data_IF_268989606040
#
_entry.id   IF_268989606040
#
_cell.length_a   1.000
_cell.length_b   1.000
_cell.length_c   1.000
_cell.angle_alpha   90.00
_cell.angle_beta   90.00
_cell.angle_gamma   90.00
#
_symmetry.space_group_name_H-M   'P 1'
#
loop_
_entity.id
_entity.type
_entity.pdbx_description
1 polymer ?
#
# COMPACT_ATOMS: atom_id res chain seq x y z
N UNK A 1 -43.92 40.69 3.70
CA UNK A 1 -43.72 42.04 2.99
C UNK A 1 -43.84 42.31 0.77
N UNK A 2 -43.43 40.96 0.75
CA UNK A 2 -43.37 40.90 -0.46
C UNK A 2 -44.81 40.87 -1.12
N UNK A 3 -46.42 40.76 -0.43
CA UNK A 3 -47.75 40.76 -1.02
C UNK A 3 -47.84 41.69 -0.48
N UNK A 4 -47.56 42.48 0.03
CA UNK A 4 -47.59 44.26 0.39
C UNK A 4 -47.08 45.11 -0.70
N UNK A 5 -46.19 44.97 -1.17
CA UNK A 5 -45.37 45.37 -2.25
C UNK A 5 -46.04 45.08 -3.85
N UNK A 6 -46.68 44.00 -3.63
CA UNK A 6 -47.27 43.48 -5.09
C UNK A 6 -48.62 44.06 -5.14
N UNK A 7 -49.41 44.26 -3.46
CA UNK A 7 -50.67 44.90 -3.99
C UNK A 7 -50.12 46.34 -4.27
N UNK A 8 -49.49 47.11 -3.91
CA UNK A 8 -49.25 48.33 -4.30
C UNK A 8 -48.70 48.60 -5.30
N UNK A 9 -48.29 47.39 -6.53
CA UNK A 9 -47.61 47.74 -7.88
C UNK A 9 -49.19 47.24 -8.41
N UNK A 10 -49.77 46.96 -8.14
CA UNK A 10 -51.11 46.07 -8.87
C UNK A 10 -51.80 47.56 -8.76
N UNK A 11 -52.52 48.70 -7.19
CA UNK A 11 -52.95 49.36 -7.13
C UNK A 11 -52.27 50.56 -8.39
N UNK A 12 -51.40 50.96 -7.86
CA UNK A 12 -50.25 51.78 -8.73
C UNK A 12 -50.60 51.81 -10.35
N UNK A 13 -50.10 50.42 -11.05
CA UNK A 13 -50.32 50.30 -12.27
C UNK A 13 -51.79 50.26 -12.76
N UNK A 14 -52.87 50.12 -11.78
CA UNK A 14 -54.39 50.04 -12.29
C UNK A 14 -54.56 51.54 -12.32
N UNK A 15 -54.26 52.58 -11.22
CA UNK A 15 -54.12 53.83 -11.62
C UNK A 15 -53.93 54.12 -12.62
N UNK A 16 -52.65 54.17 -12.77
CA UNK A 16 -51.81 54.66 -14.30
C UNK A 16 -53.10 54.24 -15.42
N UNK A 17 -53.36 53.11 -16.01
CA UNK A 17 -54.07 52.55 -16.39
C UNK A 17 -55.28 53.22 -16.64
N UNK A 18 -56.22 53.62 -15.44
CA UNK A 18 -57.38 54.79 -15.65
C UNK A 18 -56.93 55.77 -16.48
N UNK A 19 -55.57 56.63 -15.68
CA UNK A 19 -55.34 57.90 -16.29
C UNK A 19 -55.46 57.67 -17.43
N UNK A 20 -54.61 56.73 -18.29
CA UNK A 20 -54.32 56.70 -19.70
C UNK A 20 -55.51 56.45 -20.68
N UNK A 21 -56.34 55.56 -19.93
CA UNK A 21 -57.37 55.32 -20.63
C UNK A 21 -58.46 56.65 -20.64
N UNK A 22 -58.61 57.60 -19.96
CA UNK A 22 -59.05 58.84 -19.80
C UNK A 22 -58.60 59.65 -20.83
N UNK A 23 -56.58 60.01 -20.71
CA UNK A 23 -55.97 60.41 -21.58
C UNK A 23 -56.64 59.83 -23.55
N UNK A 24 -56.79 59.02 -23.59
CA UNK A 24 -57.31 59.12 -24.36
C UNK A 24 -58.40 58.91 -25.19
N UNK A 25 -59.67 59.12 -24.08
CA UNK A 25 -60.91 58.84 -24.34
C UNK A 25 -61.02 60.63 -24.96
N UNK A 26 -60.17 61.71 -24.12
CA UNK A 26 -60.44 62.98 -24.18
C UNK A 26 -59.45 63.98 -25.33
N UNK A 27 -58.80 62.40 -25.86
CA UNK A 27 -58.23 63.41 -27.26
C UNK A 27 -56.40 63.64 -26.76
N UNK A 28 -56.35 62.92 -25.35
CA UNK A 28 -54.91 63.89 -24.77
C UNK A 28 -55.65 65.18 -23.59
N UNK A 29 -56.38 65.66 -23.89
CA UNK A 29 -56.73 66.84 -22.84
C UNK A 29 -57.14 66.55 -21.39
N UNK A 30 -56.85 65.61 -20.79
CA UNK A 30 -57.07 65.22 -19.36
C UNK A 30 -56.65 63.46 -19.59
N UNK A 31 -55.78 63.62 -18.20
CA UNK A 31 -55.23 64.00 -17.64
C UNK A 31 -54.43 65.09 -18.17
N UNK A 32 -53.68 66.19 -17.05
CA UNK A 32 -52.58 66.71 -17.30
C UNK A 32 -51.21 65.74 -17.12
N UNK A 33 -50.33 66.21 -18.55
CA UNK A 33 -48.82 65.34 -18.60
C UNK A 33 -48.54 65.00 -17.57
N UNK A 34 -48.04 66.13 -16.61
CA UNK A 34 -47.69 65.96 -15.32
C UNK A 34 -48.20 65.27 -14.65
N UNK A 35 -49.53 64.85 -14.49
CA UNK A 35 -50.14 63.74 -13.93
C UNK A 35 -49.95 62.61 -14.46
N UNK A 36 -49.70 62.17 -15.77
CA UNK A 36 -49.85 60.80 -15.92
C UNK A 36 -48.05 60.35 -15.48
N UNK A 37 -47.25 61.58 -15.97
CA UNK A 37 -45.72 61.31 -15.49
C UNK A 37 -45.82 61.00 -14.33
N UNK A 38 -46.38 62.06 -12.84
CA UNK A 38 -46.34 61.44 -11.64
C UNK A 38 -47.09 60.07 -11.59
N UNK A 39 -47.99 59.48 -12.01
CA UNK A 39 -48.53 58.13 -12.43
C UNK A 39 -47.68 57.33 -12.32
N UNK A 40 -47.28 57.54 -13.42
CA UNK A 40 -46.06 56.37 -13.74
C UNK A 40 -44.92 56.13 -12.72
N UNK A 41 -44.59 57.31 -12.77
CA UNK A 41 -43.47 57.64 -11.65
C UNK A 41 -43.59 56.85 -10.32
N UNK A 42 -44.88 56.87 -9.68
CA UNK A 42 -45.32 56.00 -8.59
C UNK A 42 -45.39 54.48 -8.88
N UNK A 43 -45.88 54.16 -9.88
CA UNK A 43 -45.91 52.87 -10.05
C UNK A 43 -44.46 52.44 -10.31
N UNK A 44 -43.31 52.53 -10.79
CA UNK A 44 -42.32 52.63 -10.76
C UNK A 44 -41.46 52.23 -9.39
N UNK A 45 -41.45 53.25 -8.50
CA UNK A 45 -41.52 53.47 -7.41
C UNK A 45 -42.13 51.95 -6.65
N UNK A 46 -42.82 51.79 -6.93
CA UNK A 46 -43.87 50.42 -5.92
C UNK A 46 -43.01 49.33 -6.83
N UNK A 47 -42.61 49.29 -8.20
CA UNK A 47 -41.74 48.37 -8.94
C UNK A 47 -40.51 47.71 -8.32
N UNK A 48 -39.84 49.07 -7.99
CA UNK A 48 -38.44 49.11 -7.41
C UNK A 48 -38.66 48.81 -5.79
N UNK A 49 -39.64 49.00 -5.07
CA UNK A 49 -40.32 48.57 -4.13
C UNK A 49 -40.49 46.98 -3.77
N UNK A 50 -41.07 46.50 -4.73
CA UNK A 50 -41.18 45.04 -5.12
C UNK A 50 -40.02 44.17 -5.21
N UNK A 51 -39.21 45.03 -6.06
CA UNK A 51 -37.55 44.11 -6.24
C UNK A 51 -37.13 44.32 -5.19
N UNK A 52 -36.54 45.32 -4.05
CA UNK A 52 -35.91 45.17 -3.16
C UNK A 52 -36.43 44.22 -2.03
N UNK A 53 -37.99 43.99 -1.46
CA UNK A 53 -38.34 42.94 -0.62
C UNK A 53 -38.20 41.61 -1.00
N UNK A 54 -38.23 41.34 -3.10
CA UNK A 54 -38.00 40.03 -3.20
C UNK A 54 -36.46 40.02 -2.75
N UNK A 55 -35.56 40.69 -3.27
CA UNK A 55 -34.21 40.32 -3.05
C UNK A 55 -34.13 40.60 -1.30
N UNK A 56 -34.69 40.74 -0.51
CA UNK A 56 -34.69 40.43 1.23
C UNK A 56 -35.02 39.10 1.07
N UNK A 57 -36.18 38.67 0.37
CA UNK A 57 -36.80 36.94 0.73
C UNK A 57 -35.07 35.95 0.40
N UNK A 58 -34.42 36.40 -0.93
CA UNK A 58 -33.47 35.88 -1.60
C UNK A 58 -32.23 35.81 -0.59
N UNK A 59 -32.13 36.89 -0.15
CA UNK A 59 -30.63 36.83 1.06
C UNK A 59 -31.33 36.52 2.15
N UNK A 60 -32.34 36.38 2.83
CA UNK A 60 -32.66 35.55 4.04
C UNK A 60 -32.92 33.81 3.66
N UNK A 61 -33.26 33.55 2.63
CA UNK A 61 -33.03 32.27 2.40
C UNK A 61 -31.45 31.73 1.92
N UNK A 62 -30.52 32.87 1.43
CA UNK A 62 -29.22 32.18 1.60
C UNK A 62 -29.00 32.32 2.98
N UNK A 63 -29.15 32.99 3.57
CA UNK A 63 -28.29 32.80 5.21
C UNK A 63 -29.03 31.68 5.67
N UNK A 64 -30.38 31.22 5.55
CA UNK A 64 -31.14 29.90 5.86
C UNK A 64 -29.83 28.70 5.30
N UNK A 65 -29.83 28.91 4.31
CA UNK A 65 -29.24 27.46 3.67
C UNK A 65 -27.52 27.25 4.56
N UNK A 66 -27.27 28.63 4.48
CA UNK A 66 -25.48 28.76 5.06
C UNK A 66 -25.52 27.92 6.61
N UNK A 67 -26.74 28.68 7.49
CA UNK A 67 -27.18 28.18 8.60
C UNK A 67 -26.85 26.58 9.08
N UNK A 68 -28.47 26.13 7.79
CA UNK A 68 -28.43 24.71 7.67
C UNK A 68 -27.37 23.59 7.21
N UNK A 69 -26.46 24.38 6.41
CA UNK A 69 -25.14 23.98 5.80
C UNK A 69 -24.24 23.62 7.18
N UNK A 70 -24.11 24.62 8.65
CA UNK A 70 -23.69 24.88 9.47
C UNK A 70 -24.11 23.73 10.29
N UNK A 71 -25.09 24.13 10.66
CA UNK A 71 -25.86 23.02 11.67
C UNK A 71 -25.55 21.08 11.20
N UNK A 72 -25.77 21.32 9.92
CA UNK A 72 -25.20 20.03 9.07
C UNK A 72 -23.93 19.13 9.72
N UNK A 73 -23.07 20.09 9.16
CA UNK A 73 -21.51 20.01 10.05
C UNK A 73 -21.46 19.97 11.36
N UNK A 74 -22.27 20.34 12.36
CA UNK A 74 -22.59 19.91 13.90
C UNK A 74 -22.43 18.10 14.04
N UNK A 75 -23.14 17.57 12.91
CA UNK A 75 -22.89 16.01 13.24
C UNK A 75 -22.07 15.36 12.34
N UNK A 76 -21.26 14.62 12.95
CA UNK A 76 -20.03 13.70 11.95
C UNK A 76 -20.56 12.48 11.74
N UNK A 77 -20.95 12.23 11.19
CA UNK A 77 -21.20 10.26 10.19
C UNK A 77 -19.95 9.85 9.69
N UNK A 78 -20.11 8.78 9.33
CA UNK A 78 -18.96 8.04 8.97
C UNK A 78 -19.30 8.14 7.41
N UNK A 79 -18.62 7.83 6.73
CA UNK A 79 -18.58 8.03 4.98
C UNK A 79 -19.05 6.74 4.38
N UNK A 80 -18.75 5.66 5.34
CA UNK A 80 -18.80 4.09 4.97
C UNK A 80 -19.15 3.34 6.05
N UNK A 81 -20.00 2.39 5.52
CA UNK A 81 -20.42 1.24 6.57
C UNK A 81 -18.94 0.24 7.14
N UNK A 82 -19.51 0.04 8.23
CA UNK A 82 -18.28 -0.98 8.85
C UNK A 82 -17.65 -0.52 9.73
N UNK A 83 -17.15 -1.22 10.83
CA UNK A 83 -16.79 -1.38 11.94
C UNK A 83 -15.48 -0.79 12.76
N UNK A 84 -16.39 -0.09 13.67
CA UNK A 84 -15.19 0.60 14.29
C UNK A 84 -14.28 -0.11 15.03
N UNK A 85 -12.93 0.11 14.45
CA UNK A 85 -11.62 -0.38 15.12
C UNK A 85 -11.50 0.50 16.85
N UNK A 86 -11.27 1.46 16.43
CA UNK A 86 -10.70 2.30 17.26
C UNK A 86 -11.47 3.85 17.35
N UNK A 87 -11.38 3.90 18.65
CA UNK A 87 -11.98 5.51 19.19
C UNK A 87 -11.01 6.37 19.89
N UNK A 88 -10.55 7.44 18.65
CA UNK A 88 -9.38 8.33 19.03
C UNK A 88 -9.95 9.67 19.93
N UNK A 89 -11.20 9.88 20.06
CA UNK A 89 -12.18 10.69 20.91
C UNK A 89 -13.00 10.74 22.48
N UNK A 90 -12.69 11.60 23.30
CA UNK A 90 -12.94 11.18 24.29
C UNK A 90 -14.70 11.92 24.25
N UNK A 91 -16.18 11.45 25.01
CA UNK A 91 -16.64 12.90 25.16
C UNK A 91 -16.44 14.19 25.83
N UNK A 92 -16.89 15.10 25.35
CA UNK A 92 -16.41 16.28 26.21
C UNK A 92 -15.83 17.00 25.93
N UNK A 93 -14.15 16.03 24.64
CA UNK A 93 -13.05 16.92 24.50
C UNK A 93 -13.41 17.92 22.99
N UNK A 94 -12.89 18.90 22.90
CA UNK A 94 -13.11 19.52 22.13
C UNK A 94 -11.98 19.31 20.66
N UNK A 95 -13.00 19.51 19.47
CA UNK A 95 -12.18 19.27 17.95
C UNK A 95 -12.19 20.20 17.54
N UNK A 96 -10.53 20.38 17.17
CA UNK A 96 -10.10 21.91 16.64
C UNK A 96 -9.30 21.75 15.66
N UNK A 97 -9.47 22.06 14.08
CA UNK A 97 -8.93 21.41 12.99
C UNK A 97 -7.90 23.05 12.73
N UNK A 98 -7.00 23.00 13.55
CA UNK A 98 -6.54 24.72 13.01
C UNK A 98 -5.24 24.43 12.30
N UNK A 99 -4.45 23.36 12.65
CA UNK A 99 -3.44 22.98 12.06
C UNK A 99 -3.14 21.17 11.46
N UNK A 100 -3.69 20.45 12.13
CA UNK A 100 -4.27 19.22 12.00
C UNK A 100 -5.32 18.49 12.03
N UNK A 101 -5.99 17.65 11.02
CA UNK A 101 -6.99 16.94 10.90
C UNK A 101 -7.32 16.17 12.33
N UNK A 102 -7.31 16.08 13.15
CA UNK A 102 -7.24 15.20 14.28
C UNK A 102 -8.42 13.41 13.77
N UNK A 103 -7.69 12.49 13.57
CA UNK A 103 -8.43 11.56 13.52
C UNK A 103 -9.46 10.99 14.68
N UNK A 104 -10.50 10.59 14.56
CA UNK A 104 -12.13 10.81 15.85
C UNK A 104 -11.66 9.44 15.96
N UNK A 105 -12.27 8.47 14.40
CA UNK A 105 -12.41 7.29 14.78
C UNK A 105 -11.72 6.36 13.89
N UNK A 106 -11.49 4.97 14.29
CA UNK A 106 -10.67 4.39 12.73
C UNK A 106 -11.73 3.31 12.19
N UNK A 107 -11.63 3.05 11.23
CA UNK A 107 -13.05 2.26 10.66
C UNK A 107 -12.64 0.73 9.71
N UNK A 108 -12.97 -0.18 9.91
CA UNK A 108 -12.58 -0.95 8.46
C UNK A 108 -14.22 -1.60 7.91
N UNK A 109 -13.92 -1.18 6.77
CA UNK A 109 -15.57 -1.80 5.62
C UNK A 109 -15.62 -3.40 6.12
N UNK A 110 -14.85 -4.12 5.98
CA UNK A 110 -14.98 -5.62 6.02
C UNK A 110 -13.96 -6.07 6.28
N UNK A 111 -14.06 -6.89 7.57
CA UNK A 111 -12.65 -7.78 8.10
C UNK A 111 -12.57 -8.67 7.56
N UNK A 112 -13.30 -9.22 6.41
CA UNK A 112 -12.75 -10.45 5.83
C UNK A 112 -12.02 -10.53 5.02
N UNK A 113 -11.68 -9.44 4.38
CA UNK A 113 -10.82 -9.14 3.18
C UNK A 113 -9.47 -8.52 4.28
N UNK A 114 -8.62 -8.92 3.94
CA UNK A 114 -7.58 -8.17 4.97
C UNK A 114 -6.47 -7.84 3.50
N UNK A 115 -5.30 -7.15 3.85
CA UNK A 115 -4.17 -6.53 3.40
C UNK A 115 -3.38 -7.54 4.62
N UNK A 116 -2.06 -8.12 3.96
CA UNK A 116 -0.80 -8.08 4.82
C UNK A 116 0.47 -7.54 4.24
N UNK A 117 0.64 -6.65 4.57
CA UNK A 117 1.96 -5.49 4.14
C UNK A 117 3.44 -6.14 4.87
N UNK A 118 4.19 -6.56 3.96
CA UNK A 118 5.83 -7.33 4.12
C UNK A 118 6.28 -6.19 3.33
N UNK A 119 7.20 -5.94 4.61
CA UNK A 119 8.52 -5.29 3.69
C UNK A 119 9.89 -6.68 2.97
N UNK A 120 9.76 -6.75 1.80
CA UNK A 120 11.03 -7.64 1.15
C UNK A 120 12.33 -6.87 0.90
N UNK A 121 13.18 -7.24 1.23
CA UNK A 121 14.75 -6.46 0.94
C UNK A 121 15.01 -6.47 -0.39
N UNK A 122 15.99 -5.19 -0.43
CA UNK A 122 15.79 -5.48 -1.82
C UNK A 122 16.91 -6.08 -2.90
N UNK A 123 17.79 -7.10 -2.03
CA UNK A 123 17.83 -8.52 -2.37
C UNK A 123 17.56 -9.56 -2.68
N UNK A 124 15.89 -9.27 -2.39
CA UNK A 124 15.35 -10.57 -2.50
C UNK A 124 13.65 -10.29 -3.78
N UNK A 125 13.97 -8.67 -3.89
CA UNK A 125 12.49 -7.62 -4.50
C UNK A 125 12.65 -8.38 -5.98
N UNK A 126 13.92 -8.75 -6.66
CA UNK A 126 13.99 -8.64 -7.89
C UNK A 126 13.34 -10.35 -7.78
N UNK A 127 13.16 -11.15 -7.22
CA UNK A 127 12.18 -12.56 -7.36
C UNK A 127 10.77 -12.72 -7.00
N UNK A 128 10.52 -11.60 -6.55
CA UNK A 128 9.03 -11.27 -5.94
C UNK A 128 8.22 -10.95 -7.32
N UNK A 129 6.80 -11.62 -7.55
CA UNK A 129 6.11 -11.10 -8.79
C UNK A 129 4.56 -11.06 -8.29
N UNK A 130 3.88 -10.54 -8.61
CA UNK A 130 2.45 -10.48 -8.60
C UNK A 130 1.88 -12.03 -8.83
N UNK A 131 0.92 -12.18 -8.07
CA UNK A 131 0.52 -13.30 -8.35
C UNK A 131 1.20 -14.86 -7.54
N UNK A 132 1.85 -14.55 -6.96
CA UNK A 132 3.30 -15.43 -6.64
C UNK A 132 2.30 -16.11 -5.11
N UNK A 133 2.21 -17.44 -4.96
CA UNK A 133 1.84 -18.08 -3.60
C UNK A 133 2.40 -17.66 -2.24
N UNK A 134 2.30 -17.31 -1.59
CA UNK A 134 2.95 -17.09 -0.03
C UNK A 134 1.99 -18.04 1.18
N UNK A 135 2.47 -17.76 2.14
CA UNK A 135 2.06 -18.18 3.62
C UNK A 135 2.62 -17.16 4.71
N UNK A 136 1.75 -17.33 5.71
CA UNK A 136 2.35 -16.78 6.85
C UNK A 136 1.82 -17.02 8.50
N UNK A 137 2.69 -16.63 9.16
CA UNK A 137 2.42 -17.01 10.58
C UNK A 137 2.11 -15.63 11.64
N UNK A 138 1.47 -16.02 12.20
CA UNK A 138 1.04 -14.80 13.38
C UNK A 138 1.28 -15.26 14.70
N UNK A 139 2.15 -14.44 15.73
CA UNK A 139 2.02 -14.72 16.90
C UNK A 139 1.10 -15.22 17.66
N UNK A 140 -0.18 -14.89 17.48
CA UNK A 140 -1.78 -14.97 18.41
C UNK A 140 -1.56 -16.63 17.88
N UNK A 141 -1.31 -17.12 16.80
CA UNK A 141 -1.73 -18.05 16.58
C UNK A 141 -0.46 -19.38 16.00
N UNK A 142 -0.20 -19.46 17.00
CA UNK A 142 1.70 -20.47 16.98
C UNK A 142 1.19 -21.89 16.15
N UNK A 143 1.73 -21.78 15.18
CA UNK A 143 1.66 -24.01 14.40
C UNK A 143 0.75 -23.42 12.94
N UNK A 144 -0.69 -21.89 13.24
CA UNK A 144 -1.19 -22.06 12.13
C UNK A 144 -0.55 -21.44 10.71
N UNK A 145 -0.91 -21.59 10.04
CA UNK A 145 -0.04 -21.27 8.21
C UNK A 145 -1.25 -20.78 8.32
N UNK A 146 -1.65 -18.99 7.49
CA UNK A 146 -2.34 -18.70 6.59
C UNK A 146 -1.76 -18.65 4.84
N UNK A 147 -2.79 -19.05 3.97
CA UNK A 147 -2.57 -18.65 2.57
C UNK A 147 -2.79 -17.23 2.34
N UNK A 148 -1.88 -16.73 1.19
CA UNK A 148 -1.91 -15.30 1.02
C UNK A 148 -1.33 -15.85 -0.19
N UNK A 149 -1.60 -14.20 -1.21
CA UNK A 149 -0.97 -14.44 -2.49
C UNK A 149 -1.03 -12.55 -2.73
N UNK A 150 0.30 -12.61 -3.37
CA UNK A 150 0.65 -11.47 -3.61
C UNK A 150 -0.05 -10.60 -4.63
N UNK A 151 -0.74 -9.40 -4.43
CA UNK A 151 -1.48 -8.38 -4.51
C UNK A 151 -0.78 -7.88 -5.69
N UNK A 152 0.43 -7.26 -4.94
CA UNK A 152 1.35 -5.94 -5.53
C UNK A 152 2.12 -6.20 -4.89
N UNK A 153 3.58 -5.91 -5.35
CA UNK A 153 5.08 -5.41 -5.39
C UNK A 153 4.98 -3.83 -5.20
N UNK A 154 5.04 -2.82 -4.02
CA UNK A 154 5.68 -1.50 -4.26
C UNK A 154 6.82 -1.85 -5.05
N UNK A 155 6.86 -0.37 -6.02
CA UNK A 155 7.83 0.60 -6.77
C UNK A 155 8.88 1.44 -6.04
N UNK A 156 8.22 1.85 -4.98
CA UNK A 156 9.01 2.48 -3.71
C UNK A 156 9.43 2.19 -3.00
N UNK A 157 11.34 2.17 -2.65
CA UNK A 157 11.37 1.72 -1.26
C UNK A 157 11.90 2.73 -0.26
N UNK A 158 11.48 1.88 0.86
CA UNK A 158 11.36 2.64 2.04
C UNK A 158 13.23 2.38 2.58
N UNK A 159 13.58 3.17 3.30
CA UNK A 159 15.04 3.14 4.09
C UNK A 159 14.67 3.40 5.49
N UNK A 160 14.84 2.36 6.41
CA UNK A 160 15.15 2.44 7.57
C UNK A 160 15.98 1.61 8.51
N UNK A 161 16.68 2.75 9.30
CA UNK A 161 18.20 2.07 9.70
C UNK A 161 19.06 1.66 8.87
N UNK A 162 19.15 2.29 7.46
CA UNK A 162 20.02 1.97 6.08
C UNK A 162 19.97 0.54 6.00
N UNK A 163 18.67 -0.13 6.14
CA UNK A 163 17.85 -0.97 5.32
C UNK A 163 17.08 -0.91 4.16
N UNK A 164 17.25 -1.28 3.14
CA UNK A 164 16.19 -0.59 1.93
C UNK A 164 15.41 -1.89 1.50
N UNK A 165 14.10 -1.69 1.72
CA UNK A 165 13.29 -2.59 1.80
C UNK A 165 11.89 -2.08 0.86
N UNK A 166 11.43 -2.76 -0.17
CA UNK A 166 10.43 -2.54 -0.57
C UNK A 166 8.79 -3.25 -0.16
N UNK A 167 7.84 -2.51 0.20
CA UNK A 167 6.48 -2.20 0.50
C UNK A 167 5.82 -3.39 -0.30
N UNK A 168 5.52 -4.65 -0.17
CA UNK A 168 5.20 -5.88 -0.50
C UNK A 168 3.46 -5.94 -0.10
N UNK A 169 2.42 -5.84 -0.89
CA UNK A 169 1.06 -6.11 -0.26
C UNK A 169 0.50 -7.51 -0.83
N UNK A 170 0.12 -8.43 0.15
CA UNK A 170 -0.73 -9.63 0.05
C UNK A 170 -1.87 -9.41 0.47
N UNK A 171 -2.63 -10.24 -0.40
CA UNK A 171 -4.06 -10.36 -0.37
C UNK A 171 -4.49 -11.39 1.20
N UNK A 172 -5.22 -11.05 1.75
CA UNK A 172 -5.49 -12.49 2.82
C UNK A 172 -6.94 -12.74 3.08
N UNK A 173 -7.59 -13.59 3.21
CA UNK A 173 -9.08 -14.06 3.23
C UNK A 173 -8.93 -14.28 5.04
N UNK A 174 -9.81 -13.65 5.58
CA UNK A 174 -10.41 -13.98 7.02
C UNK A 174 -11.70 -14.48 7.56
N UNK A 175 -12.01 -15.31 6.60
CA UNK A 175 -13.51 -15.62 6.71
C UNK A 175 -13.95 -16.14 8.42
N UNK A 176 -13.03 -16.36 9.16
CA UNK A 176 -13.10 -16.84 10.42
C UNK A 176 -12.77 -15.58 11.71
N UNK A 177 -12.71 -14.61 10.62
CA UNK A 177 -12.37 -13.42 11.79
C UNK A 177 -11.15 -13.72 12.93
N UNK A 178 -10.08 -14.34 12.76
CA UNK A 178 -8.97 -15.03 13.33
C UNK A 178 -7.97 -13.79 13.80
N UNK A 179 -7.73 -13.06 12.32
CA UNK A 179 -7.05 -11.84 12.08
C UNK A 179 -7.70 -10.75 12.23
N UNK A 180 -6.75 -10.44 13.34
CA UNK A 180 -7.37 -8.44 13.83
C UNK A 180 -6.10 -7.66 12.94
N UNK A 181 -6.87 -6.61 12.60
CA UNK A 181 -6.17 -5.74 12.14
C UNK A 181 -4.67 -5.03 13.33
N UNK A 182 -3.21 -4.64 12.41
CA UNK A 182 -2.25 -4.31 13.81
C UNK A 182 -1.53 -5.76 14.43
N UNK A 183 -2.30 -7.11 13.75
CA UNK A 183 -1.04 -7.71 14.27
C UNK A 183 0.16 -7.88 13.23
N UNK A 184 1.05 -8.39 13.85
CA UNK A 184 2.68 -8.71 13.39
C UNK A 184 2.53 -9.98 12.83
N UNK A 185 2.95 -9.94 11.69
CA UNK A 185 3.02 -11.80 10.55
C UNK A 185 4.42 -11.55 10.58
N UNK A 186 4.56 -13.13 9.75
CA UNK A 186 5.91 -13.35 9.73
C UNK A 186 5.61 -14.41 8.40
N UNK A 187 5.55 -13.79 7.01
CA UNK A 187 5.47 -14.13 5.45
C UNK A 187 6.75 -15.28 5.11
N UNK A 188 6.69 -16.12 4.03
CA UNK A 188 6.93 -17.04 3.71
C UNK A 188 6.64 -16.41 2.10
N UNK A 189 7.55 -16.21 1.50
CA UNK A 189 6.61 -15.96 -0.11
C UNK A 189 7.90 -16.99 -0.63
N UNK A 190 7.33 -17.97 -2.30
CA UNK A 190 7.43 -19.26 -2.86
C UNK A 190 7.83 -17.84 -3.88
N UNK A 191 9.05 -18.13 -4.15
CA UNK A 191 9.49 -17.27 -5.33
C UNK A 191 10.07 -18.35 -6.46
N UNK A 192 9.93 -19.96 -6.24
CA UNK A 192 10.62 -20.54 -7.33
C UNK A 192 9.97 -22.42 -6.66
N UNK A 193 9.09 -22.55 -7.33
CA UNK A 193 8.91 -24.11 -7.33
C UNK A 193 9.45 -24.97 -8.27
N UNK A 194 9.74 -26.45 -8.04
CA UNK A 194 10.03 -27.47 -8.89
C UNK A 194 9.63 -28.87 -8.46
N UNK A 195 9.00 -29.06 -9.43
CA UNK A 195 8.43 -30.52 -9.64
C UNK A 195 9.51 -31.74 -9.72
N UNK A 196 9.92 -33.01 -9.03
CA UNK A 196 11.21 -33.85 -9.74
C UNK A 196 12.36 -33.16 -9.99
N UNK A 197 12.78 -32.76 -8.99
CA UNK A 197 13.96 -31.59 -9.00
C UNK A 197 14.72 -32.94 -8.72
N UNK A 198 16.08 -33.20 -8.88
CA UNK A 198 17.17 -34.12 -8.38
C UNK A 198 17.92 -33.18 -7.19
N UNK A 199 18.17 -33.72 -6.39
CA UNK A 199 18.20 -32.76 -5.01
C UNK A 199 19.81 -33.26 -4.76
N UNK A 200 20.82 -32.26 -3.90
CA UNK A 200 22.04 -32.61 -3.71
C UNK A 200 21.96 -31.65 -2.30
N UNK A 201 22.56 -32.68 -0.76
CA UNK A 201 22.72 -31.04 -0.05
C UNK A 201 23.74 -30.32 0.14
N UNK A 202 23.45 -29.50 0.22
CA UNK A 202 24.64 -28.08 0.45
C UNK A 202 25.97 -28.26 0.70
N UNK A 203 25.85 -29.12 2.09
CA UNK A 203 27.12 -29.71 2.67
C UNK A 203 28.39 -31.01 2.02
N UNK A 204 27.56 -31.49 0.62
CA UNK A 204 28.36 -32.30 -0.22
C UNK A 204 28.73 -31.19 -1.27
N UNK A 205 27.87 -30.11 -1.40
CA UNK A 205 28.62 -29.12 -2.66
C UNK A 205 29.72 -28.50 -1.67
N UNK A 206 29.91 -28.22 -0.60
CA UNK A 206 30.82 -27.65 0.14
C UNK A 206 32.20 -28.73 0.76
N UNK A 207 32.01 -29.91 0.62
CA UNK A 207 32.47 -30.99 1.36
C UNK A 207 34.16 -31.03 0.17
N UNK A 208 35.43 -31.19 0.39
CA UNK A 208 36.73 -31.26 -0.25
C UNK A 208 37.43 -32.74 0.60
N UNK A 209 37.55 -33.35 -0.21
CA UNK A 209 38.61 -34.71 0.56
C UNK A 209 39.25 -34.20 1.12
N UNK A 210 40.53 -34.30 2.59
CA UNK A 210 41.41 -34.42 3.15
C UNK A 210 42.72 -35.01 2.26
N UNK A 211 42.93 -33.83 1.05
CA UNK A 211 44.31 -34.77 0.62
C UNK A 211 44.48 -33.59 -0.76
N UNK A 212 42.90 -33.67 -1.28
CA UNK A 212 43.55 -32.93 -2.81
C UNK A 212 43.70 -31.01 -2.63
N UNK A 213 43.53 -30.44 -1.63
CA UNK A 213 43.66 -29.19 -1.60
C UNK A 213 44.82 -29.04 -1.50
N UNK A 214 46.18 -29.75 -0.72
CA UNK A 214 47.28 -29.50 -0.40
C UNK A 214 48.54 -30.49 -1.48
N UNK A 215 48.16 -29.68 -2.66
CA UNK A 215 49.32 -29.42 -3.72
C UNK A 215 50.38 -28.24 -3.16
N UNK A 216 50.74 -28.42 -1.83
CA UNK A 216 51.84 -27.71 -1.14
C UNK A 216 52.86 -27.85 -2.35
N UNK A 217 53.24 -26.70 -2.79
CA UNK A 217 54.12 -26.07 -3.46
C UNK A 217 55.78 -26.33 -2.78
N UNK A 218 56.20 -27.69 -3.38
CA UNK A 218 57.92 -27.82 -2.57
C UNK A 218 58.67 -26.44 -2.80
N UNK A 219 58.45 -25.55 -1.18
CA UNK A 219 59.05 -24.62 -1.09
C UNK A 219 60.46 -25.54 -1.57
N UNK A 220 61.26 -25.06 -2.39
CA UNK A 220 62.54 -25.58 -2.52
C UNK A 220 63.89 -25.32 -1.09
N UNK A 221 64.77 -25.85 -0.45
CA UNK A 221 65.34 -26.12 0.45
C UNK A 221 65.94 -24.25 0.66
N UNK A 222 66.13 -23.61 -0.22
CA UNK A 222 66.88 -22.19 0.05
C UNK A 222 65.52 -21.15 0.46
N UNK A 223 64.34 -20.97 0.44
CA UNK A 223 63.33 -20.63 0.93
C UNK A 223 63.25 -20.75 2.34
N UNK A 224 63.27 -21.77 3.15
CA UNK A 224 63.63 -21.93 4.41
C UNK A 224 64.67 -20.93 5.60
N UNK A 225 65.34 -20.01 4.74
CA UNK A 225 66.46 -19.64 5.18
C UNK A 225 66.56 -18.00 5.06
N UNK A 226 65.12 -17.38 4.52
CA UNK A 226 64.84 -16.53 4.50
C UNK A 226 63.72 -15.81 5.58
N UNK A 227 63.70 -14.82 6.09
CA UNK A 227 62.50 -14.72 7.44
C UNK A 227 61.48 -13.64 6.27
N UNK A 228 60.32 -14.79 5.97
CA UNK A 228 59.33 -14.32 5.14
C UNK A 228 58.14 -13.86 6.02
N UNK A 229 57.43 -12.80 5.58
CA UNK A 229 56.33 -12.26 5.65
C UNK A 229 55.07 -13.03 7.03
N UNK A 230 54.89 -12.50 7.68
CA UNK A 230 54.25 -13.55 8.51
C UNK A 230 52.89 -14.38 7.92
N UNK A 231 52.11 -15.43 8.19
CA UNK A 231 51.40 -15.99 7.22
C UNK A 231 50.02 -15.17 6.85
N UNK A 232 49.47 -15.03 5.87
CA UNK A 232 48.13 -14.16 5.43
C UNK A 232 47.30 -15.77 6.03
N UNK A 233 46.75 -15.81 6.74
CA UNK A 233 45.40 -16.46 6.96
C UNK A 233 44.99 -16.80 5.87
N UNK A 234 44.48 -18.09 5.38
CA UNK A 234 43.97 -18.38 4.60
C UNK A 234 42.74 -17.79 3.97
N UNK A 235 42.60 -16.73 3.25
CA UNK A 235 41.43 -15.85 2.72
C UNK A 235 40.50 -17.36 1.51
N UNK A 236 40.05 -18.55 2.13
CA UNK A 236 39.20 -19.60 1.69
C UNK A 236 37.88 -18.97 2.10
N UNK A 237 37.43 -18.10 2.45
CA UNK A 237 35.62 -18.14 2.51
C UNK A 237 34.87 -18.51 1.04
N UNK A 238 34.74 -19.64 0.79
CA UNK A 238 33.95 -20.10 -0.49
C UNK A 238 32.55 -19.37 -0.70
N UNK A 239 32.59 -18.38 -1.80
CA UNK A 239 32.05 -17.29 -2.42
C UNK A 239 30.30 -18.40 -1.96
N UNK A 240 29.56 -17.76 -1.21
CA UNK A 240 28.58 -18.64 -1.42
C UNK A 240 27.65 -18.15 -2.49
N UNK A 241 28.14 -19.03 -3.76
CA UNK A 241 27.46 -18.80 -4.87
C UNK A 241 26.22 -18.87 -5.08
N UNK A 242 25.73 -17.53 -5.38
CA UNK A 242 24.31 -16.62 -4.90
C UNK A 242 23.88 -17.19 -6.96
N UNK A 243 22.95 -18.33 -7.02
CA UNK A 243 22.93 -18.50 -9.03
C UNK A 243 23.14 -19.79 -9.11
N UNK A 244 22.66 -20.23 -10.46
CA UNK A 244 22.95 -21.01 -11.39
C UNK A 244 24.39 -20.89 -11.38
N UNK A 245 24.80 -21.89 -10.94
CA UNK A 245 26.88 -22.25 -11.32
C UNK A 245 27.29 -23.36 -11.36
N UNK A 246 28.53 -23.75 -11.82
CA UNK A 246 28.88 -24.95 -11.89
C UNK A 246 29.72 -25.59 -10.56
N UNK A 247 29.22 -26.65 -10.00
CA UNK A 247 29.36 -26.83 -8.69
C UNK A 247 29.88 -28.60 -8.85
N UNK A 248 30.82 -28.77 -7.97
CA UNK A 248 31.24 -30.00 -7.73
C UNK A 248 30.71 -30.97 -6.19
N UNK A 249 30.55 -32.20 -6.81
CA UNK A 249 30.48 -33.19 -5.63
C UNK A 249 31.06 -34.09 -5.48
N UNK A 250 31.25 -35.10 -4.03
CA UNK A 250 32.15 -35.97 -4.44
C UNK A 250 31.60 -37.19 -4.12
N UNK A 251 31.44 -38.29 -4.58
CA UNK A 251 30.90 -39.78 -4.75
C UNK A 251 32.05 -40.67 -4.40
N UNK A 252 31.41 -41.52 -3.90
CA UNK A 252 32.62 -42.94 -3.26
C UNK A 252 32.37 -43.65 -4.39
N UNK A 253 33.15 -43.93 -4.81
CA UNK A 253 33.25 -45.15 -5.95
C UNK A 253 34.13 -46.16 -5.24
N UNK A 254 34.05 -47.70 -5.38
CA UNK A 254 34.73 -48.21 -4.82
C UNK A 254 35.60 -48.38 -3.67
N UNK A 255 35.38 -47.49 -2.75
CA UNK A 255 35.86 -46.93 -1.82
C UNK A 255 36.78 -45.63 -2.25
N UNK A 256 36.71 -45.05 -2.94
CA UNK A 256 37.64 -43.82 -3.48
C UNK A 256 36.66 -42.41 -3.76
N UNK A 257 37.22 -41.81 -2.98
CA UNK A 257 36.28 -40.46 -3.58
C UNK A 257 36.47 -40.26 -4.98
N UNK A 258 35.41 -39.90 -5.79
CA UNK A 258 35.56 -39.14 -7.00
C UNK A 258 34.82 -38.02 -7.24
N UNK A 259 35.51 -37.03 -7.71
CA UNK A 259 34.80 -35.81 -8.11
C UNK A 259 33.44 -35.75 -9.33
N UNK A 260 32.54 -35.24 -8.97
CA UNK A 260 31.58 -35.15 -10.36
C UNK A 260 31.07 -34.06 -10.65
N UNK A 261 31.58 -33.22 -12.03
CA UNK A 261 30.68 -31.92 -12.27
C UNK A 261 29.46 -31.79 -11.97
N UNK A 262 28.73 -30.93 -11.29
CA UNK A 262 27.31 -30.40 -11.85
C UNK A 262 26.63 -29.24 -11.87
N UNK A 263 26.02 -29.25 -12.76
CA UNK A 263 25.39 -27.86 -12.84
C UNK A 263 24.39 -27.44 -11.71
N UNK A 264 24.25 -26.18 -10.62
CA UNK A 264 23.87 -26.07 -9.41
C UNK A 264 22.36 -25.48 -10.09
N UNK A 265 21.32 -25.51 -10.14
CA UNK A 265 20.07 -24.67 -9.85
C UNK A 265 19.87 -23.51 -8.97
N UNK A 266 18.51 -23.33 -8.40
CA UNK A 266 17.72 -23.09 -7.20
C UNK A 266 17.81 -23.98 -6.06
N UNK A 267 18.57 -23.00 -5.14
CA UNK A 267 18.99 -23.46 -3.60
C UNK A 267 17.69 -23.21 -2.07
N UNK A 268 17.74 -23.98 -1.37
CA UNK A 268 16.35 -23.43 -0.39
C UNK A 268 17.13 -23.19 0.89
N UNK A 269 18.75 -23.32 0.54
CA UNK A 269 19.50 -23.27 1.87
C UNK A 269 19.89 -24.56 2.41
N UNK A 270 19.43 -25.38 2.17
CA UNK A 270 19.83 -26.94 3.20
C UNK A 270 19.76 -27.96 1.30
N UNK A 271 19.24 -27.14 0.69
CA UNK A 271 19.63 -28.23 -0.85
C UNK A 271 19.86 -27.77 -1.93
N UNK A 272 20.45 -28.60 -2.72
CA UNK A 272 20.27 -27.60 -4.06
C UNK A 272 20.01 -28.37 -5.59
N UNK A 273 19.24 -27.67 -6.00
CA UNK A 273 19.21 -28.38 -7.52
C UNK A 273 19.85 -28.51 -8.53
N UNK A 274 20.01 -29.75 -8.75
CA UNK A 274 21.14 -30.35 -10.15
C UNK A 274 20.16 -30.33 -11.54
N UNK A 275 20.89 -29.93 -12.13
CA UNK A 275 20.06 -29.22 -13.71
C UNK A 275 20.84 -30.43 -14.69
N UNK A 276 21.95 -30.26 -14.42
CA UNK A 276 22.99 -31.45 -14.94
C UNK A 276 24.19 -32.08 -14.57
N UNK A 277 24.93 -33.05 -15.31
CA UNK A 277 25.74 -33.43 -14.62
C UNK A 277 25.36 -35.27 -15.04
N UNK A 278 26.87 -36.15 -14.29
CA UNK A 278 26.88 -37.21 -14.30
C UNK A 278 26.11 -37.47 -12.86
N UNK A 279 25.30 -37.02 -12.01
CA UNK A 279 24.91 -37.08 -10.92
C UNK A 279 23.35 -38.09 -10.75
N UNK A 280 23.05 -39.18 -10.89
CA UNK A 280 22.23 -40.08 -10.70
C UNK A 280 21.33 -40.06 -9.32
N UNK A 281 19.60 -39.82 -9.70
CA UNK A 281 18.78 -40.75 -8.06
C UNK A 281 19.62 -41.53 -7.80
N UNK A 282 19.93 -41.88 -6.45
CA UNK A 282 20.24 -42.43 -5.97
C UNK A 282 21.79 -42.77 -5.68
N UNK A 283 22.80 -42.04 -5.83
CA UNK A 283 24.09 -42.37 -5.96
C UNK A 283 24.50 -41.13 -4.09
N UNK A 284 25.29 -42.01 -3.96
CA UNK A 284 25.61 -41.78 -2.12
C UNK A 284 26.77 -40.60 -3.03
N UNK A 285 26.69 -39.61 -2.32
CA UNK A 285 27.59 -38.31 -2.40
C UNK A 285 27.93 -38.39 -0.79
N UNK A 286 28.99 -37.99 -0.69
CA UNK A 286 29.80 -37.42 0.60
C UNK A 286 29.44 -36.09 0.71
N UNK A 287 29.33 -35.96 2.38
CA UNK A 287 28.62 -34.54 3.02
C UNK A 287 29.52 -33.97 3.99
N UNK A 288 30.78 -35.51 4.56
CA UNK A 288 31.25 -35.38 5.88
C UNK A 288 32.49 -36.31 5.87
N UNK A 289 33.24 -36.01 6.48
CA UNK A 289 34.62 -37.17 6.69
C UNK A 289 34.84 -37.16 8.54
N UNK A 290 34.66 -38.22 8.75
CA UNK A 290 34.92 -38.54 10.42
C UNK A 290 36.25 -39.08 9.88
N UNK A 291 37.74 -39.12 10.44
CA UNK A 291 38.78 -39.43 11.23
C UNK A 291 38.59 -40.71 11.95
N UNK A 292 38.83 -41.77 11.53
CA UNK A 292 38.87 -42.85 12.35
C UNK A 292 39.43 -42.33 13.35
N UNK A 293 38.84 -42.48 14.92
CA UNK A 293 40.17 -42.20 16.06
C UNK A 293 40.72 -43.09 16.26
N UNK A 294 42.13 -43.31 15.96
CA UNK A 294 43.11 -44.27 16.20
C UNK A 294 42.65 -44.68 17.98
#
# INVERSE_FOLDING_TARGET
>A
SVALAQATVAETTASLNRMRQVAELSGGKVPAKTELDTANALRLRASASLASARAEVVQARATLKTDETNLGKATISSPVDGVVLSRKVEPGQTVAAQMTTPVLFVLAEDLAKMELQVKVDEADVGNVNTGQTASFTVSAWPGRQFPASIQRVGLGATTTDNVVTYKTILQVNNDDLALRPGMTATATIVTASRDKALLVANAALRFTPPGEGAAAKERGLVARLMPGPPPEAPKNRPAVAKGSGDGQVWVLVDGRPQAVALKTGVSNGRQTEVLGGELKAGMAVISDYQAAKK
#
